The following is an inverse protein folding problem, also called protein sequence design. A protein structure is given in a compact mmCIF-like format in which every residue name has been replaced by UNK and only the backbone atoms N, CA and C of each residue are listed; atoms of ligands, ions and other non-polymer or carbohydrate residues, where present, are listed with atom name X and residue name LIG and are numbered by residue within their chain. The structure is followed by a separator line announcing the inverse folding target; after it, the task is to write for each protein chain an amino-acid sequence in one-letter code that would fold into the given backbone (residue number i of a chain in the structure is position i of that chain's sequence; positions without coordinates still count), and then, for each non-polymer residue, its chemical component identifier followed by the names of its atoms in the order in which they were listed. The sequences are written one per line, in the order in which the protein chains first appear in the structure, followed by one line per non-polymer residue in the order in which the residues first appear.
data_IF_548987143837
#
_entry.id   IF_548987143837
#
_cell.length_a   1.000
_cell.length_b   1.000
_cell.length_c   1.000
_cell.angle_alpha   90.00
_cell.angle_beta   90.00
_cell.angle_gamma   90.00
#
_symmetry.space_group_name_H-M   'P 1'
#
loop_
_entity.id
_entity.type
_entity.pdbx_description
1 polymer ?
#
# COMPACT_ATOMS: atom_id res chain seq x y z
N UNK A 1 8.64 47.87 62.91
CA UNK A 1 8.61 47.29 61.79
C UNK A 1 7.26 47.92 61.09
N UNK A 2 7.22 48.14 59.93
CA UNK A 2 6.28 48.91 58.91
C UNK A 2 6.22 48.00 58.00
N UNK A 3 4.67 46.99 58.28
CA UNK A 3 3.86 46.08 57.74
C UNK A 3 3.59 47.21 56.11
N UNK A 4 3.83 46.47 54.88
CA UNK A 4 3.84 47.36 53.59
C UNK A 4 2.13 46.64 53.43
N UNK A 5 1.21 47.58 53.40
CA UNK A 5 0.20 47.13 52.86
C UNK A 5 0.31 47.11 51.38
N UNK A 6 0.30 45.73 50.44
CA UNK A 6 -0.22 45.91 49.21
C UNK A 6 -1.47 46.56 48.76
N UNK A 7 -0.91 47.30 47.86
CA UNK A 7 -2.34 48.45 46.82
C UNK A 7 -3.01 47.18 46.35
N UNK A 8 -4.70 47.02 46.80
CA UNK A 8 -5.23 46.57 46.14
C UNK A 8 -5.80 46.62 44.36
N UNK A 9 -5.10 48.09 44.28
CA UNK A 9 -4.92 48.30 42.69
C UNK A 9 -3.71 47.65 42.12
N UNK A 10 -2.95 47.53 42.53
CA UNK A 10 -1.81 47.24 41.97
C UNK A 10 -2.39 45.21 41.63
N UNK A 11 -2.97 44.80 42.52
CA UNK A 11 -3.29 43.35 42.71
C UNK A 11 -3.68 43.49 41.53
N UNK A 12 -5.03 43.79 41.11
CA UNK A 12 -5.47 43.69 40.05
C UNK A 12 -5.12 43.80 38.68
N UNK A 13 -4.24 44.98 38.55
CA UNK A 13 -3.92 44.90 36.94
C UNK A 13 -2.70 43.89 37.01
N UNK A 14 -2.13 43.54 37.55
CA UNK A 14 -0.96 41.72 37.78
C UNK A 14 -2.00 40.78 37.34
N UNK A 15 -3.33 41.06 37.85
CA UNK A 15 -3.58 40.09 37.40
C UNK A 15 -4.23 39.62 35.82
N UNK A 16 -4.83 41.35 35.49
CA UNK A 16 -4.99 41.51 34.14
C UNK A 16 -4.28 41.13 33.38
N UNK A 17 -2.81 41.41 33.46
CA UNK A 17 -1.86 41.09 32.87
C UNK A 17 -1.10 39.53 32.67
N UNK A 18 -1.23 39.13 33.78
CA UNK A 18 -0.94 37.85 33.95
C UNK A 18 -1.89 36.56 33.34
N UNK A 19 -3.52 36.71 32.77
CA UNK A 19 -4.21 36.09 32.35
C UNK A 19 -4.43 36.42 30.71
N UNK A 20 -4.18 37.93 30.69
CA UNK A 20 -3.29 38.50 28.53
C UNK A 20 -2.50 36.98 28.53
N UNK A 21 -1.73 37.51 29.41
CA UNK A 21 -0.12 36.12 29.04
C UNK A 21 -0.43 35.27 28.04
N UNK A 22 -1.42 34.47 29.26
CA UNK A 22 -1.63 33.24 29.38
C UNK A 22 -2.47 32.76 28.44
N UNK A 23 -3.39 33.52 28.13
CA UNK A 23 -4.39 33.61 26.63
C UNK A 23 -3.68 33.55 24.96
N UNK A 24 -2.29 34.62 24.86
CA UNK A 24 -1.86 35.07 24.22
C UNK A 24 -0.44 33.56 23.85
N UNK A 25 -0.38 33.06 25.28
CA UNK A 25 0.46 31.64 24.56
C UNK A 25 -0.40 30.63 24.51
N UNK A 26 -1.29 30.52 25.00
CA UNK A 26 -2.20 29.37 24.59
C UNK A 26 -2.79 29.16 22.77
N UNK A 27 -2.99 30.19 22.27
CA UNK A 27 -3.39 30.29 21.11
C UNK A 27 -2.56 30.46 20.10
N UNK A 28 -0.93 30.70 20.52
CA UNK A 28 0.47 30.09 20.00
C UNK A 28 0.76 29.09 19.40
N UNK A 29 0.60 28.31 20.83
CA UNK A 29 0.37 26.34 20.77
C UNK A 29 -0.65 26.08 20.04
N UNK A 30 -2.05 26.42 19.51
CA UNK A 30 -2.71 26.02 19.11
C UNK A 30 -2.73 26.31 17.39
N UNK A 31 -1.93 27.41 17.04
CA UNK A 31 -1.83 27.65 15.64
C UNK A 31 -0.44 26.94 15.47
N UNK A 32 0.25 26.89 16.05
CA UNK A 32 1.93 25.85 15.97
C UNK A 32 1.76 24.54 15.09
N UNK A 33 0.49 24.05 15.81
CA UNK A 33 0.01 22.60 15.02
C UNK A 33 -0.88 22.59 13.89
N UNK A 34 -0.91 23.54 13.29
CA UNK A 34 -2.12 23.17 11.80
C UNK A 34 -1.46 23.47 10.78
N UNK A 35 0.18 23.72 10.60
CA UNK A 35 0.65 23.85 9.43
C UNK A 35 1.45 22.24 9.17
N UNK A 36 -0.13 21.33 8.75
CA UNK A 36 0.50 20.36 8.02
C UNK A 36 1.35 20.56 6.91
N UNK A 37 2.55 20.01 6.74
CA UNK A 37 3.48 20.23 5.71
C UNK A 37 2.58 19.77 4.71
N UNK A 38 2.28 19.81 3.57
CA UNK A 38 1.90 19.63 2.26
C UNK A 38 2.50 18.54 2.14
N UNK A 39 1.68 17.27 2.56
CA UNK A 39 1.86 16.06 1.62
C UNK A 39 2.37 15.88 0.64
N UNK A 40 4.13 15.87 0.75
CA UNK A 40 4.82 16.12 -0.43
C UNK A 40 4.72 14.74 -1.15
N UNK A 41 3.43 14.64 -2.02
CA UNK A 41 3.28 13.92 -2.84
C UNK A 41 4.65 13.64 -3.60
N UNK A 42 5.12 12.28 -3.50
CA UNK A 42 6.50 12.21 -4.12
C UNK A 42 5.97 11.98 -5.56
N UNK A 43 6.77 12.73 -6.37
CA UNK A 43 6.76 13.43 -7.72
C UNK A 43 6.78 11.42 -8.11
N UNK A 44 5.46 11.65 -8.41
CA UNK A 44 5.50 10.07 -9.23
C UNK A 44 7.02 9.47 -10.39
N UNK A 45 7.53 8.59 -9.57
CA UNK A 45 8.77 8.38 -10.31
C UNK A 45 8.32 7.90 -11.50
N UNK A 46 8.44 8.45 -12.66
CA UNK A 46 7.89 7.94 -14.03
C UNK A 46 9.30 6.93 -14.01
N UNK A 47 9.17 5.97 -13.64
CA UNK A 47 10.11 5.13 -14.13
C UNK A 47 10.21 4.42 -15.31
N UNK A 48 10.87 4.83 -15.95
CA UNK A 48 11.85 4.80 -17.90
C UNK A 48 11.11 3.22 -18.29
N UNK A 49 10.60 2.20 -17.45
CA UNK A 49 10.37 1.25 -17.81
C UNK A 49 9.19 1.05 -18.42
N UNK A 50 8.77 1.55 -19.50
CA UNK A 50 7.79 1.14 -20.72
C UNK A 50 6.88 0.08 -20.89
N UNK A 51 7.53 -1.03 -20.02
CA UNK A 51 7.12 -2.40 -20.20
C UNK A 51 5.75 -2.77 -19.45
N UNK A 52 5.61 -1.89 -18.14
CA UNK A 52 4.45 -1.83 -17.28
C UNK A 52 3.30 -1.24 -17.45
N UNK A 53 2.22 -2.10 -18.07
CA UNK A 53 0.55 -1.75 -17.94
C UNK A 53 -0.08 -1.11 -16.44
N UNK A 54 -0.30 0.10 -16.05
CA UNK A 54 -1.15 0.04 -14.73
C UNK A 54 -2.31 -1.26 -14.86
N UNK A 55 -3.06 -1.44 -14.19
CA UNK A 55 -4.30 -2.49 -13.84
C UNK A 55 -4.99 -1.01 -13.09
N UNK A 56 -4.90 -1.21 -12.00
CA UNK A 56 -5.55 -0.99 -10.40
C UNK A 56 -6.78 -1.50 -10.22
N UNK A 57 -6.26 -3.03 -10.23
CA UNK A 57 -7.73 -3.95 -10.49
C UNK A 57 -7.53 -4.37 -8.32
N UNK A 58 -8.71 -3.70 -7.48
CA UNK A 58 -8.72 -4.67 -6.43
C UNK A 58 -9.14 -5.95 -6.31
N UNK A 59 -8.92 -6.62 -5.55
CA UNK A 59 -9.60 -7.93 -4.81
C UNK A 59 -9.33 -8.02 -3.56
N UNK A 60 -11.03 -7.98 -3.50
CA UNK A 60 -11.63 -8.05 -1.80
C UNK A 60 -11.41 -6.63 -1.12
N UNK A 61 -11.32 -6.47 -0.12
CA UNK A 61 -11.10 -5.17 0.71
C UNK A 61 -8.99 -5.03 0.81
N UNK A 62 -8.51 -5.84 0.51
CA UNK A 62 -6.90 -5.86 1.08
C UNK A 62 -6.02 -5.76 -0.09
N UNK A 63 -6.07 -5.92 -1.43
CA UNK A 63 -5.20 -6.09 -1.97
C UNK A 63 -5.22 -5.22 -3.65
N UNK A 64 -4.59 -4.41 -4.03
CA UNK A 64 -4.87 -3.67 -5.11
C UNK A 64 -3.46 -4.28 -6.25
N UNK A 65 -3.45 -4.98 -7.25
CA UNK A 65 -3.08 -5.45 -8.17
C UNK A 65 -2.66 -3.69 -9.35
N UNK A 66 -1.80 -3.14 -8.74
CA UNK A 66 -1.07 -1.93 -9.17
C UNK A 66 -1.08 -1.94 -10.92
N UNK A 67 0.28 -2.85 -11.20
CA UNK A 67 0.48 -3.42 -12.46
C UNK A 67 1.15 -4.47 -12.87
N UNK A 68 0.79 -4.99 -14.25
CA UNK A 68 1.76 -6.04 -14.86
C UNK A 68 3.08 -5.09 -15.50
N UNK A 69 4.38 -6.30 -15.36
CA UNK A 69 4.81 -6.02 -15.90
C UNK A 69 5.73 -6.93 -16.94
N UNK A 70 5.63 -7.18 -18.52
CA UNK A 70 6.03 -7.83 -19.67
C UNK A 70 7.53 -7.52 -19.36
N UNK A 71 8.61 -8.30 -18.82
CA UNK A 71 9.94 -8.56 -19.07
C UNK A 71 10.52 -9.47 -20.01
N UNK A 72 11.70 -9.17 -20.66
CA UNK A 72 12.01 -10.61 -21.60
C UNK A 72 11.70 -11.81 -21.10
N UNK A 73 12.36 -12.33 -19.52
CA UNK A 73 12.36 -13.60 -19.02
C UNK A 73 11.18 -14.06 -18.51
N UNK A 74 10.08 -12.82 -17.97
CA UNK A 74 9.43 -13.17 -16.61
C UNK A 74 7.89 -11.90 -17.16
N UNK A 75 7.24 -12.68 -16.77
CA UNK A 75 6.08 -11.77 -15.99
C UNK A 75 5.72 -10.74 -14.85
N UNK A 76 5.32 -9.82 -14.29
CA UNK A 76 5.74 -9.49 -13.13
C UNK A 76 4.83 -8.91 -12.64
N UNK A 77 3.96 -9.08 -11.35
CA UNK A 77 2.60 -8.49 -11.61
C UNK A 77 3.10 -7.92 -9.89
N UNK A 78 2.38 -7.10 -9.68
CA UNK A 78 3.00 -5.86 -8.53
C UNK A 78 1.96 -5.85 -8.17
N UNK A 79 1.52 -6.08 -6.56
CA UNK A 79 0.94 -5.81 -5.34
C UNK A 79 0.74 -4.92 -4.57
N UNK A 80 -0.26 -4.20 -3.91
CA UNK A 80 -0.01 -3.22 -2.67
C UNK A 80 -1.33 -3.35 -1.66
N UNK A 81 -0.80 -3.90 -0.46
CA UNK A 81 -1.98 -3.98 0.32
C UNK A 81 -2.68 -2.84 0.99
N UNK A 82 -3.52 -2.45 0.97
CA UNK A 82 -4.63 -1.44 1.56
C UNK A 82 -4.80 -1.54 2.75
N UNK A 83 -5.28 -2.78 3.66
CA UNK A 83 -5.17 -2.36 4.59
C UNK A 83 -4.20 -3.32 5.85
N UNK A 84 -4.17 -3.18 6.87
CA UNK A 84 -2.79 -3.99 7.58
C UNK A 84 -3.58 -5.75 7.81
N UNK A 85 -2.24 -6.54 6.96
CA UNK A 85 -3.46 -7.79 7.40
C UNK A 85 -1.75 -9.03 7.75
N UNK A 86 -2.23 -10.00 8.39
CA UNK A 86 -1.41 -11.41 8.11
C UNK A 86 -1.63 -12.08 6.86
N UNK A 87 -0.39 -12.11 5.46
CA UNK A 87 -0.73 -12.79 4.53
C UNK A 87 0.61 -13.98 4.00
N UNK A 88 0.22 -14.81 3.19
CA UNK A 88 1.59 -15.45 2.42
C UNK A 88 0.67 -15.72 1.61
N UNK A 89 1.93 -16.48 0.59
CA UNK A 89 1.14 -17.14 -0.45
C UNK A 89 2.06 -18.66 -0.95
N UNK A 90 1.36 -19.50 -1.47
CA UNK A 90 2.02 -20.89 -2.44
C UNK A 90 2.71 -20.61 -3.19
N UNK A 91 3.83 -20.16 -3.95
CA UNK A 91 4.25 -19.88 -5.28
C UNK A 91 4.31 -21.11 -5.71
N UNK A 92 4.32 -22.10 -5.76
CA UNK A 92 3.72 -23.55 -5.75
C UNK A 92 2.78 -23.89 -6.73
N UNK A 93 1.44 -22.93 -6.06
CA UNK A 93 0.45 -23.22 -6.25
C UNK A 93 -0.15 -22.23 -7.11
N UNK A 94 0.77 -21.16 -7.52
CA UNK A 94 0.15 -20.28 -8.44
C UNK A 94 0.28 -20.23 -9.84
N UNK A 95 -1.00 -19.98 -10.77
CA UNK A 95 -1.20 -20.35 -11.88
C UNK A 95 -1.27 -19.10 -12.50
N UNK A 96 -1.21 -19.31 -13.55
CA UNK A 96 -1.54 -18.12 -14.17
C UNK A 96 -1.91 -18.15 -15.79
N UNK A 97 -3.15 -18.40 -16.31
CA UNK A 97 -3.71 -18.68 -17.91
C UNK A 97 -3.94 -17.43 -18.49
N UNK A 98 -4.04 -17.33 -19.70
CA UNK A 98 -4.36 -16.67 -20.82
C UNK A 98 -5.79 -16.91 -21.57
N UNK A 99 -5.96 -15.64 -21.97
CA UNK A 99 -7.21 -16.07 -23.27
C UNK A 99 -7.20 -16.61 -24.21
N UNK A 100 -5.91 -17.27 -24.46
CA UNK A 100 -5.10 -18.26 -25.58
C UNK A 100 -5.02 -19.56 -24.96
N UNK A 101 -5.62 -19.88 -23.72
CA UNK A 101 -5.12 -21.06 -22.89
C UNK A 101 -4.09 -21.49 -23.08
N UNK A 102 -3.27 -20.66 -22.81
CA UNK A 102 -1.90 -20.96 -22.57
C UNK A 102 -1.79 -20.51 -21.00
N UNK A 103 -0.68 -21.93 -20.30
CA UNK A 103 -0.33 -22.00 -19.02
C UNK A 103 0.37 -21.52 -18.53
N UNK A 104 0.98 -20.74 -17.65
CA UNK A 104 2.84 -20.40 -17.07
C UNK A 104 2.98 -20.50 -15.65
N UNK A 105 4.03 -21.07 -15.57
CA UNK A 105 4.38 -21.21 -13.82
C UNK A 105 4.88 -20.33 -13.16
N UNK A 106 4.46 -20.13 -12.43
CA UNK A 106 5.28 -19.30 -11.19
C UNK A 106 6.95 -20.07 -11.10
N UNK A 107 7.40 -18.66 -11.00
CA UNK A 107 8.88 -18.37 -11.16
C UNK A 107 9.13 -17.62 -9.88
N UNK A 108 7.70 -18.04 -8.94
CA UNK A 108 8.51 -17.07 -7.05
C UNK A 108 7.52 -15.98 -6.70
N UNK A 109 8.37 -15.41 -5.97
CA UNK A 109 7.56 -13.83 -5.40
C UNK A 109 8.44 -13.43 -4.69
N UNK A 110 8.08 -12.20 -4.54
CA UNK A 110 9.15 -11.06 -3.48
C UNK A 110 8.33 -10.19 -2.60
N UNK A 111 9.07 -10.14 -1.78
CA UNK A 111 8.38 -9.15 -0.63
C UNK A 111 6.71 -9.56 0.44
N UNK A 112 6.35 -11.33 0.48
CA UNK A 112 5.83 -11.79 0.62
C UNK A 112 6.65 -13.45 1.14
N UNK A 113 5.76 -13.60 2.10
CA UNK A 113 6.47 -15.52 2.67
C UNK A 113 5.17 -16.21 2.19
N UNK A 114 6.36 -17.48 1.52
CA UNK A 114 5.75 -18.99 1.12
C UNK A 114 4.86 -19.60 2.72
N UNK A 115 4.04 -20.30 2.46
CA UNK A 115 2.77 -20.78 3.18
C UNK A 115 3.46 -21.58 3.45
N UNK A 116 3.29 -22.16 5.04
CA UNK A 116 2.21 -22.19 6.09
C UNK A 116 3.10 -20.38 6.65
N UNK A 117 4.61 -20.02 6.37
CA UNK A 117 5.07 -19.11 7.08
C UNK A 117 4.63 -17.52 6.80
N UNK A 118 3.81 -17.03 7.71
CA UNK A 118 2.91 -16.27 7.93
C UNK A 118 3.45 -14.79 8.09
N UNK A 119 3.38 -13.69 7.50
CA UNK A 119 3.74 -12.54 7.39
C UNK A 119 2.73 -11.20 7.19
N UNK A 120 3.36 -10.31 8.60
CA UNK A 120 2.24 -9.56 8.82
C UNK A 120 2.88 -8.29 7.76
N UNK A 121 2.05 -7.98 7.06
CA UNK A 121 2.16 -6.70 5.79
C UNK A 121 0.85 -5.41 6.50
N UNK A 122 2.39 -4.17 6.57
CA UNK A 122 0.99 -3.24 6.96
C UNK A 122 0.85 -2.01 5.73
N UNK A 123 -0.18 -1.63 5.85
CA UNK A 123 -0.71 -0.54 4.85
C UNK A 123 0.56 -0.29 3.79
N UNK A 124 -0.16 -0.61 2.21
CA UNK A 124 0.79 0.68 1.64
C UNK A 124 2.05 -0.47 1.47
N UNK A 125 2.30 -2.11 1.98
CA UNK A 125 3.25 -2.58 1.50
C UNK A 125 2.96 -3.43 0.23
N UNK A 126 3.70 -3.54 -0.57
CA UNK A 126 3.85 -4.05 -1.84
C UNK A 126 4.92 -5.65 -1.72
N UNK A 127 4.33 -5.89 -3.01
CA UNK A 127 4.77 -7.90 -3.03
C UNK A 127 4.79 -8.02 -4.33
N UNK A 128 5.46 -8.89 -5.11
CA UNK A 128 5.60 -9.12 -6.63
C UNK A 128 5.22 -10.67 -6.56
N UNK A 129 4.58 -11.06 -7.28
CA UNK A 129 4.54 -12.34 -8.20
C UNK A 129 5.09 -12.90 -9.63
N UNK A 130 5.87 -13.84 -9.70
CA UNK A 130 7.21 -13.89 -11.20
C UNK A 130 6.48 -15.12 -11.89
N UNK A 131 5.83 -14.63 -13.36
CA UNK A 131 5.73 -16.33 -13.98
C UNK A 131 6.48 -16.06 -15.26
N UNK A 132 6.23 -16.94 -15.83
CA UNK A 132 7.07 -17.41 -16.78
C UNK A 132 6.80 -16.08 -17.93
N UNK A 133 7.54 -15.78 -19.12
CA UNK A 133 7.20 -14.70 -19.98
C UNK A 133 5.83 -15.27 -20.96
N UNK A 134 4.72 -14.57 -21.26
CA UNK A 134 4.00 -14.52 -21.94
C UNK A 134 3.91 -14.88 -23.57
N UNK A 135 3.44 -16.09 -23.99
CA UNK A 135 3.60 -16.34 -25.61
C UNK A 135 2.52 -15.80 -26.25
N UNK A 136 2.84 -14.84 -27.30
CA UNK A 136 1.99 -13.79 -27.84
C UNK A 136 1.70 -12.99 -27.17
N UNK A 137 0.62 -12.25 -27.88
CA UNK A 137 -0.14 -11.27 -27.31
C UNK A 137 -1.50 -11.58 -26.56
N UNK A 138 -1.76 -11.99 -26.13
CA UNK A 138 -3.01 -12.38 -25.02
C UNK A 138 -3.98 -10.65 -24.76
N UNK A 139 -5.51 -11.10 -24.77
CA UNK A 139 -6.24 -9.54 -24.38
C UNK A 139 -6.41 -10.01 -23.21
N UNK A 140 -6.74 -11.12 -21.97
CA UNK A 140 -6.60 -11.06 -20.86
C UNK A 140 -5.96 -11.84 -20.20
N UNK A 141 -5.37 -12.18 -18.75
CA UNK A 141 -5.13 -13.03 -18.00
C UNK A 141 -5.86 -13.40 -16.69
N UNK A 142 -5.75 -14.78 -16.56
CA UNK A 142 -6.41 -15.36 -14.77
C UNK A 142 -4.82 -15.61 -14.07
N UNK A 143 -5.02 -14.87 -13.01
CA UNK A 143 -4.28 -15.60 -11.92
C UNK A 143 -4.69 -16.40 -10.64
N UNK A 144 -4.31 -17.37 -10.46
CA UNK A 144 -5.37 -18.30 -9.44
C UNK A 144 -4.21 -19.09 -8.53
N UNK A 145 -3.99 -18.72 -7.05
CA UNK A 145 -3.79 -19.53 -6.09
C UNK A 145 -4.53 -20.96 -5.83
N UNK A 146 -4.02 -22.21 -5.84
CA UNK A 146 -5.06 -23.05 -5.71
C UNK A 146 -5.88 -22.74 -4.76
N UNK A 147 -7.47 -22.79 -5.04
CA UNK A 147 -8.36 -22.79 -4.65
C UNK A 147 -8.98 -23.82 -3.40
N UNK A 148 -8.03 -24.72 -3.84
CA UNK A 148 -8.82 -26.44 -2.89
C UNK A 148 -7.77 -26.91 -2.13
N UNK A 149 -6.77 -25.80 -1.80
CA UNK A 149 -6.08 -26.31 -0.69
C UNK A 149 -6.76 -25.75 0.62
N UNK A 150 -6.19 -26.55 1.91
CA UNK A 150 -6.59 -26.75 2.91
C UNK A 150 -6.45 -24.98 3.57
N UNK A 151 -7.20 -24.16 4.61
CA UNK A 151 -7.23 -23.51 4.73
C UNK A 151 -6.31 -22.81 6.18
N UNK A 152 -5.75 -22.51 6.19
CA UNK A 152 -4.11 -21.93 6.98
C UNK A 152 -4.88 -21.88 8.25
N UNK A 153 -6.24 -20.65 8.08
CA UNK A 153 -7.12 -20.59 9.35
C UNK A 153 -8.22 -20.22 8.84
N UNK A 154 -9.24 -19.91 9.52
CA UNK A 154 -11.20 -20.23 9.74
C UNK A 154 -11.35 -19.28 8.78
N UNK A 155 -10.54 -17.97 8.51
CA UNK A 155 -10.95 -16.90 7.58
C UNK A 155 -9.99 -16.68 6.26
N UNK A 156 -9.28 -17.62 6.30
CA UNK A 156 -8.11 -17.52 5.40
C UNK A 156 -8.99 -17.59 3.99
N UNK A 157 -8.50 -16.71 2.69
CA UNK A 157 -8.88 -16.53 1.54
C UNK A 157 -7.71 -16.64 0.76
N UNK A 158 -7.77 -17.65 -0.61
CA UNK A 158 -7.09 -17.69 -1.51
C UNK A 158 -7.03 -16.76 -2.69
N UNK A 159 -6.26 -16.40 -2.83
CA UNK A 159 -5.52 -15.26 -3.88
C UNK A 159 -5.92 -15.78 -4.96
N UNK A 160 -6.97 -14.48 -5.98
CA UNK A 160 -7.43 -14.69 -7.40
C UNK A 160 -7.74 -13.82 -7.77
N UNK A 161 -7.14 -13.33 -9.30
CA UNK A 161 -7.66 -12.64 -10.08
C UNK A 161 -8.25 -12.88 -11.21
N UNK A 162 -9.42 -12.16 -12.19
CA UNK A 162 -9.50 -12.85 -13.23
C UNK A 162 -9.87 -11.96 -14.44
N UNK A 163 -10.14 -11.55 -15.45
CA UNK A 163 -10.25 -11.09 -16.75
C UNK A 163 -8.67 -9.85 -16.28
N UNK A 164 -7.68 -9.76 -15.91
CA UNK A 164 -6.71 -8.57 -16.19
C UNK A 164 -6.40 -8.44 -17.45
N UNK A 165 -7.04 -7.48 -18.07
CA UNK A 165 -6.73 -6.51 -18.85
C UNK A 165 -5.21 -6.72 -19.56
N UNK A 166 -4.65 -7.18 -20.33
CA UNK A 166 -3.57 -6.76 -20.91
C UNK A 166 -3.32 -6.00 -22.05
N UNK A 167 -4.44 -5.81 -23.23
CA UNK A 167 -4.74 -5.06 -23.83
C UNK A 167 -3.62 -3.71 -24.15
N UNK A 168 -3.70 -2.65 -22.60
CA UNK A 168 -2.54 -1.81 -22.41
C UNK A 168 -0.91 -2.25 -22.42
N UNK A 169 -0.65 -3.08 -22.29
CA UNK A 169 0.80 -3.70 -21.94
C UNK A 169 1.52 -3.80 -22.95
N UNK A 170 2.46 -3.16 -23.57
CA UNK A 170 3.72 -3.63 -24.05
C UNK A 170 4.95 -4.20 -24.19
N UNK A 171 4.62 -5.61 -24.57
CA UNK A 171 6.27 -5.98 -24.54
C UNK A 171 7.08 -5.70 -25.55
N UNK A 172 8.65 -5.29 -24.70
CA UNK A 172 9.58 -4.77 -25.78
C UNK A 172 10.07 -6.34 -26.43
N UNK A 173 9.79 -6.16 -28.01
CA UNK A 173 10.71 -7.30 -28.58
C UNK A 173 12.17 -7.30 -28.85
#
# INVERSE_FOLDING_TARGET
MAEDFADPRRMKFIFFFCTSLIVTLFTTFLFAGIQSRPIQREAKIKNKNSNCCPVEKQYGDSVVLESVCLEKNRTVFNFRYIVSNTICSYSDRLEMKDSNSNRYRSLGMNGIQECPQLFYAKRGHRFQWYFESLKGKPSFVDVTEDLNADPIASNWRWWHWENINLAQCNSKE
#
